data_IF_363150029011
#
_entry.id   IF_363150029011
#
_cell.length_a   1.000
_cell.length_b   1.000
_cell.length_c   1.000
_cell.angle_alpha   90.00
_cell.angle_beta   90.00
_cell.angle_gamma   90.00
#
_symmetry.space_group_name_H-M   'P 1'
#
loop_
_entity.id
_entity.type
_entity.pdbx_description
1 polymer ?
#
# COMPACT_ATOMS: atom_id res chain seq x y z
N UNK A 1 63.35 -40.39 -13.88
CA UNK A 1 64.32 -38.95 -13.96
C UNK A 1 63.29 -37.63 -14.78
N UNK A 2 62.33 -37.23 -13.83
CA UNK A 2 61.67 -36.27 -14.68
C UNK A 2 61.56 -35.01 -13.61
N UNK A 3 62.43 -34.00 -14.76
CA UNK A 3 62.11 -32.38 -14.49
C UNK A 3 61.29 -31.75 -14.96
N UNK A 4 60.44 -30.70 -14.67
CA UNK A 4 60.21 -29.20 -14.69
C UNK A 4 59.24 -29.33 -13.61
N UNK A 5 58.75 -27.71 -13.52
CA UNK A 5 59.00 -26.73 -13.02
C UNK A 5 57.83 -25.86 -12.86
N UNK A 6 57.32 -25.77 -11.86
CA UNK A 6 57.01 -24.46 -11.25
C UNK A 6 56.26 -23.44 -12.83
N UNK A 7 54.84 -22.76 -12.35
CA UNK A 7 54.96 -21.08 -11.92
C UNK A 7 53.22 -20.90 -11.11
N UNK A 8 53.42 -19.93 -10.55
CA UNK A 8 52.18 -19.46 -9.90
C UNK A 8 51.05 -18.97 -10.61
N UNK A 9 49.80 -18.56 -10.18
CA UNK A 9 48.86 -17.41 -10.17
C UNK A 9 47.99 -17.33 -9.84
N UNK A 10 48.05 -16.07 -9.10
CA UNK A 10 47.16 -15.33 -7.99
C UNK A 10 45.66 -15.61 -8.88
N UNK A 11 44.21 -15.71 -8.04
CA UNK A 11 43.45 -15.40 -8.70
C UNK A 11 42.28 -14.85 -7.07
N UNK A 12 42.92 -13.78 -6.84
CA UNK A 12 41.72 -12.71 -6.14
C UNK A 12 40.45 -13.15 -5.56
N UNK A 13 40.90 -13.00 -4.20
CA UNK A 13 39.76 -13.34 -3.37
C UNK A 13 39.22 -11.96 -3.43
N UNK A 14 37.92 -11.52 -3.98
CA UNK A 14 37.21 -10.87 -4.43
C UNK A 14 36.08 -10.99 -2.96
N UNK A 15 35.78 -9.59 -2.32
CA UNK A 15 34.91 -9.69 -1.34
C UNK A 15 33.11 -10.18 -1.58
N UNK A 16 33.03 -11.31 -1.70
CA UNK A 16 31.39 -12.00 -2.03
C UNK A 16 30.66 -10.74 -1.00
N UNK A 17 29.84 -10.12 -2.29
CA UNK A 17 28.62 -9.29 -1.49
C UNK A 17 27.72 -10.03 -0.93
N UNK A 18 27.71 -10.75 0.26
CA UNK A 18 27.24 -11.53 1.20
C UNK A 18 26.76 -11.31 2.41
N UNK A 19 26.57 -9.90 2.50
CA UNK A 19 25.82 -9.43 3.42
C UNK A 19 24.31 -9.66 3.86
N UNK A 20 23.69 -10.05 2.58
CA UNK A 20 22.29 -10.62 2.28
C UNK A 20 21.81 -11.87 2.63
N UNK A 21 23.18 -12.82 2.24
CA UNK A 21 22.49 -14.53 2.76
C UNK A 21 22.81 -15.27 4.33
N UNK A 22 23.33 -14.65 4.72
CA UNK A 22 23.60 -15.27 6.21
C UNK A 22 22.29 -15.43 7.09
N UNK A 23 21.13 -14.56 6.83
CA UNK A 23 19.80 -14.39 7.63
C UNK A 23 19.03 -15.04 6.34
N UNK A 24 19.16 -16.05 6.04
CA UNK A 24 18.40 -17.17 5.12
C UNK A 24 16.68 -16.98 5.87
N UNK A 25 16.06 -16.60 5.35
CA UNK A 25 14.54 -17.41 5.29
C UNK A 25 14.38 -17.54 3.87
N UNK A 26 14.28 -18.76 3.22
CA UNK A 26 14.34 -19.52 2.71
C UNK A 26 13.11 -19.47 1.72
N UNK A 27 11.74 -19.01 2.74
CA UNK A 27 10.39 -18.71 2.45
C UNK A 27 9.96 -17.66 1.42
N UNK A 28 11.19 -16.80 1.17
CA UNK A 28 10.91 -15.75 0.76
C UNK A 28 12.26 -15.32 -0.51
N UNK A 29 12.21 -16.21 -1.55
CA UNK A 29 13.39 -16.75 -3.00
C UNK A 29 12.89 -15.31 -3.52
N UNK A 30 11.77 -14.38 -3.03
CA UNK A 30 11.69 -13.06 -3.83
C UNK A 30 11.12 -11.49 -3.08
N UNK A 31 11.76 -11.26 -2.45
CA UNK A 31 11.40 -10.27 -1.15
C UNK A 31 10.66 -9.38 -1.58
N UNK A 32 10.92 -8.43 -3.23
CA UNK A 32 11.33 -7.66 -3.48
C UNK A 32 9.31 -7.07 -3.42
N UNK A 33 8.74 -7.88 -4.09
CA UNK A 33 7.39 -8.02 -4.07
C UNK A 33 6.44 -8.07 -3.07
N UNK A 34 7.47 -8.70 -2.04
CA UNK A 34 6.46 -8.63 -0.47
C UNK A 34 6.53 -7.11 -0.03
N UNK A 35 7.77 -6.52 -0.21
CA UNK A 35 8.76 -5.23 0.26
C UNK A 35 7.17 -4.21 -0.88
N UNK A 36 7.34 -4.96 -1.43
CA UNK A 36 6.45 -3.54 -2.68
C UNK A 36 4.98 -3.25 -2.13
N UNK A 37 4.20 -5.02 -2.09
CA UNK A 37 2.95 -4.69 -1.88
C UNK A 37 2.79 -4.18 0.08
N UNK A 38 3.64 -4.49 0.90
CA UNK A 38 3.55 -3.96 2.18
C UNK A 38 3.72 -2.41 2.02
N UNK A 39 4.77 -1.54 1.12
CA UNK A 39 4.99 -0.64 1.24
C UNK A 39 3.90 0.30 0.23
N UNK A 40 3.35 -0.30 -0.26
CA UNK A 40 1.75 0.19 -1.21
C UNK A 40 0.95 -0.22 -0.15
N UNK A 41 0.65 -0.60 0.87
CA UNK A 41 -0.27 -0.75 1.91
C UNK A 41 -0.36 0.70 3.44
N UNK A 42 1.19 0.83 3.35
CA UNK A 42 1.75 2.21 4.27
C UNK A 42 0.97 3.57 3.55
N UNK A 43 1.70 3.49 1.83
CA UNK A 43 1.11 4.54 1.62
C UNK A 43 -0.24 4.62 1.66
N UNK A 44 -1.26 4.05 1.55
CA UNK A 44 -2.48 3.72 1.47
C UNK A 44 -3.14 3.70 2.74
N UNK A 45 -2.86 3.50 3.94
CA UNK A 45 -3.22 4.15 5.37
C UNK A 45 -2.55 5.07 5.54
N UNK A 46 -1.45 5.93 5.48
CA UNK A 46 -1.04 7.39 5.27
C UNK A 46 -2.33 8.12 4.85
N UNK A 47 -2.82 7.65 3.50
CA UNK A 47 -3.72 8.72 2.76
C UNK A 47 -4.78 8.58 3.32
N UNK A 48 -5.02 7.18 4.00
CA UNK A 48 -6.39 7.11 4.96
C UNK A 48 -6.69 7.95 6.07
N UNK A 49 -5.66 7.59 6.83
CA UNK A 49 -5.25 8.91 7.97
C UNK A 49 -5.97 10.05 7.69
N UNK A 50 -4.98 10.61 6.93
CA UNK A 50 -5.24 12.40 5.99
C UNK A 50 -6.74 12.51 5.92
N UNK A 51 -7.33 11.74 5.54
CA UNK A 51 -8.75 11.56 5.34
C UNK A 51 -9.71 11.52 6.49
N UNK A 52 -9.42 10.93 7.79
CA UNK A 52 -9.44 10.96 8.87
C UNK A 52 -9.62 11.97 10.12
N UNK A 53 -8.36 12.41 9.46
CA UNK A 53 -7.66 13.60 10.04
C UNK A 53 -8.38 15.10 9.82
N UNK A 54 -9.14 15.25 8.67
CA UNK A 54 -10.13 16.31 8.35
C UNK A 54 -11.59 16.23 9.02
N UNK A 55 -11.74 15.25 9.31
CA UNK A 55 -13.24 15.26 10.67
C UNK A 55 -12.51 15.16 12.09
N UNK A 56 -11.22 15.19 12.26
CA UNK A 56 -11.30 15.18 13.72
C UNK A 56 -10.54 16.76 13.83
N UNK A 57 -11.64 17.37 15.39
CA UNK A 57 -11.45 18.50 15.69
C UNK A 57 -10.34 18.68 16.53
N UNK A 58 -10.24 17.92 17.38
CA UNK A 58 -9.60 17.78 18.12
C UNK A 58 -8.73 16.28 18.62
N UNK A 59 -7.22 16.89 19.08
CA UNK A 59 -6.66 15.89 19.24
C UNK A 59 -6.27 14.80 20.77
N UNK A 60 -7.18 15.15 21.52
CA UNK A 60 -7.43 14.19 22.23
C UNK A 60 -8.41 13.16 22.01
N UNK A 61 -9.09 13.58 20.93
CA UNK A 61 -9.60 11.96 20.17
C UNK A 61 -8.80 11.23 19.14
N UNK A 62 -7.88 11.81 18.30
CA UNK A 62 -7.35 11.09 17.83
C UNK A 62 -6.65 9.89 17.55
N UNK A 63 -6.15 9.88 19.20
CA UNK A 63 -6.04 8.58 19.37
C UNK A 63 -6.71 7.17 19.46
N UNK A 64 -8.19 8.17 20.07
CA UNK A 64 -9.31 7.07 19.96
C UNK A 64 -9.68 6.68 18.80
N UNK A 65 -9.86 7.20 17.48
CA UNK A 65 -10.36 6.78 16.44
C UNK A 65 -9.13 6.36 15.46
N UNK A 66 -7.81 6.24 15.76
CA UNK A 66 -6.88 5.63 15.21
C UNK A 66 -6.52 4.04 15.74
N UNK A 67 -7.24 4.33 16.94
CA UNK A 67 -6.95 3.12 17.95
C UNK A 67 -8.92 1.67 17.50
N UNK A 68 -9.77 2.67 17.13
CA UNK A 68 -10.91 1.93 16.28
C UNK A 68 -10.84 1.94 15.00
N UNK A 69 -9.89 2.23 14.19
CA UNK A 69 -9.86 1.90 12.69
C UNK A 69 -8.52 0.47 12.96
N UNK A 70 -7.70 0.85 14.25
CA UNK A 70 -7.18 -0.41 13.88
C UNK A 70 -7.66 -1.75 14.31
N UNK A 71 -8.35 -1.45 15.39
CA UNK A 71 -9.44 -2.82 15.86
C UNK A 71 -10.16 -3.14 14.76
N UNK A 72 -11.14 -2.73 13.74
CA UNK A 72 -11.81 -2.72 12.39
C UNK A 72 -10.72 -3.05 11.86
N UNK A 73 -9.68 -2.43 11.52
CA UNK A 73 -8.67 -3.74 10.76
C UNK A 73 -8.12 -5.14 11.01
N UNK A 74 -7.69 -5.01 12.11
CA UNK A 74 -7.70 -6.29 12.55
C UNK A 74 -8.49 -7.37 12.64
N UNK A 75 -9.62 -7.21 12.95
CA UNK A 75 -10.52 -7.80 12.62
C UNK A 75 -10.98 -8.32 11.65
N UNK A 76 -11.20 -7.68 10.34
CA UNK A 76 -11.46 -7.92 9.16
C UNK A 76 -10.33 -8.15 8.29
N UNK A 77 -9.29 -7.72 8.44
CA UNK A 77 -8.10 -8.33 8.24
C UNK A 77 -7.96 -10.23 8.75
N UNK A 78 -8.27 -10.83 9.69
CA UNK A 78 -8.34 -11.76 10.36
C UNK A 78 -9.66 -12.41 9.40
N UNK A 79 -10.82 -12.04 8.95
CA UNK A 79 -12.11 -12.47 8.30
C UNK A 79 -11.11 -12.41 6.58
N UNK A 80 -10.49 -11.75 6.06
CA UNK A 80 -9.92 -11.91 4.47
C UNK A 80 -8.95 -12.43 4.53
N UNK A 81 -8.26 -12.88 5.53
CA UNK A 81 -7.55 -13.85 5.07
C UNK A 81 -8.01 -15.60 5.69
N UNK A 82 -9.31 -15.59 5.84
CA UNK A 82 -10.10 -17.15 5.62
C UNK A 82 -10.51 -16.71 4.45
N UNK A 83 -10.26 -15.83 2.83
CA UNK A 83 -10.51 -16.19 1.96
C UNK A 83 -12.21 -15.15 1.89
N UNK A 84 -12.71 -14.82 2.41
CA UNK A 84 -14.07 -13.71 2.29
C UNK A 84 -13.92 -12.21 2.34
N UNK A 85 -13.95 -11.84 1.42
CA UNK A 85 -15.27 -11.90 -0.19
C UNK A 85 -14.93 -12.73 -1.17
N UNK A 86 -13.37 -12.80 -1.42
CA UNK A 86 -12.14 -12.83 -2.60
C UNK A 86 -12.70 -14.29 -3.02
N UNK A 87 -13.92 -14.55 -3.80
CA UNK A 87 -14.24 -15.89 -3.93
C UNK A 87 -15.58 -15.58 -4.69
N UNK A 88 -15.88 -16.48 -6.15
CA UNK A 88 -16.68 -16.65 -7.31
C UNK A 88 -18.10 -16.58 -6.57
N UNK A 89 -18.54 -16.83 -5.29
CA UNK A 89 -19.65 -17.06 -4.51
C UNK A 89 -20.56 -15.30 -4.07
N UNK A 90 -18.96 -13.72 -4.41
CA UNK A 90 -19.84 -12.93 -3.91
C UNK A 90 -19.90 -12.32 -4.66
N UNK A 91 -20.71 -11.41 -5.20
CA UNK A 91 -20.79 -10.61 -6.17
C UNK A 91 -19.65 -9.15 -6.27
N UNK A 92 -19.19 -8.67 -7.34
CA UNK A 92 -18.18 -8.00 -7.40
C UNK A 92 -18.32 -6.80 -6.80
N UNK A 93 -19.50 -6.41 -6.47
CA UNK A 93 -19.74 -4.99 -5.85
C UNK A 93 -19.61 -5.13 -4.13
N UNK A 94 -19.16 -6.36 -3.59
CA UNK A 94 -19.42 -6.91 -2.43
C UNK A 94 -17.78 -6.62 -2.02
N UNK A 95 -17.22 -7.51 -3.29
CA UNK A 95 -15.65 -7.29 -2.98
C UNK A 95 -14.99 -6.21 -3.41
N UNK A 96 -15.77 -5.10 -4.45
CA UNK A 96 -14.79 -3.72 -4.23
C UNK A 96 -15.08 -3.20 -3.17
N UNK A 97 -16.04 -2.77 -2.23
CA UNK A 97 -16.57 -2.27 -0.99
C UNK A 97 -15.78 -3.05 -0.06
N UNK A 98 -15.19 -4.27 -0.23
CA UNK A 98 -14.54 -4.43 0.97
C UNK A 98 -13.03 -4.64 1.28
N UNK A 99 -13.00 -4.28 -0.82
CA UNK A 99 -11.27 -3.60 -0.68
C UNK A 99 -10.93 -2.22 -0.98
N UNK A 100 -12.19 -1.51 -0.48
CA UNK A 100 -11.63 -0.44 -0.25
C UNK A 100 -11.13 0.70 1.09
N UNK A 101 -11.16 -0.74 2.22
CA UNK A 101 -10.76 -0.91 3.02
C UNK A 101 -9.55 -2.04 3.20
N UNK A 102 -8.27 -0.42 3.58
CA UNK A 102 -7.05 -1.00 2.71
C UNK A 102 -6.54 -2.34 3.35
N UNK A 103 -6.40 -3.00 4.72
CA UNK A 103 -6.49 -4.14 5.49
C UNK A 103 -6.86 -5.17 4.92
N UNK A 104 -8.12 -5.13 4.14
CA UNK A 104 -8.59 -6.29 3.68
C UNK A 104 -8.12 -7.25 2.40
N UNK A 105 -7.67 -5.83 1.79
CA UNK A 105 -6.95 -6.46 0.18
C UNK A 105 -5.91 -6.56 0.75
N UNK A 106 -5.20 -6.55 1.30
CA UNK A 106 -4.05 -6.86 1.87
C UNK A 106 -3.46 -8.13 2.59
N UNK A 107 -4.47 -8.24 3.63
CA UNK A 107 -4.76 -9.56 3.78
C UNK A 107 -4.86 -10.72 2.83
N UNK A 108 -5.46 -10.62 2.10
CA UNK A 108 -5.87 -11.52 0.98
C UNK A 108 -4.48 -11.74 0.18
N UNK A 109 -3.93 -10.35 -0.60
CA UNK A 109 -2.57 -11.12 -0.72
C UNK A 109 -1.45 -11.66 0.20
N UNK A 110 -1.11 -11.05 1.37
CA UNK A 110 -0.85 -12.02 2.08
C UNK A 110 -0.70 -13.26 2.36
N UNK A 111 -2.20 -13.64 1.95
CA UNK A 111 -2.93 -15.15 2.17
C UNK A 111 -1.84 -15.94 0.42
N UNK A 112 -2.38 -14.89 -0.47
CA UNK A 112 -1.52 -15.46 -1.48
C UNK A 112 -0.11 -15.62 -1.69
N UNK A 113 0.96 -14.88 -0.55
CA UNK A 113 2.32 -14.95 -0.73
C UNK A 113 2.38 -15.80 -0.17
N UNK A 114 1.86 -16.23 1.35
CA UNK A 114 2.09 -17.18 1.95
C UNK A 114 1.81 -18.84 1.65
N UNK A 115 0.76 -18.91 1.00
CA UNK A 115 0.04 -20.18 -0.15
C UNK A 115 1.47 -20.58 -0.99
N UNK A 116 1.80 -19.37 -2.04
CA UNK A 116 2.83 -20.05 -2.20
C UNK A 116 3.98 -20.12 -2.21
N UNK A 117 4.70 -19.96 -0.95
CA UNK A 117 5.45 -20.05 -0.49
C UNK A 117 5.39 -21.38 0.67
N UNK A 118 4.41 -22.14 1.05
CA UNK A 118 4.15 -22.89 1.92
C UNK A 118 4.87 -24.20 1.61
N UNK A 119 5.16 -24.72 0.04
CA UNK A 119 5.97 -25.62 -0.07
C UNK A 119 7.56 -25.85 -0.58
N UNK A 120 8.24 -26.21 0.24
CA UNK A 120 9.93 -26.39 0.10
C UNK A 120 10.22 -26.49 -1.46
N UNK A 121 9.79 -26.84 -2.23
CA UNK A 121 9.68 -26.99 -3.77
C UNK A 121 9.26 -25.72 -4.91
N UNK A 122 8.37 -24.76 -3.93
CA UNK A 122 7.60 -23.57 -4.80
C UNK A 122 8.78 -22.04 -4.01
N UNK A 123 9.27 -21.88 -5.32
CA UNK A 123 10.07 -20.13 -5.46
C UNK A 123 9.34 -19.39 -5.04
N UNK A 124 7.97 -19.80 -4.53
CA UNK A 124 7.06 -18.04 -4.39
C UNK A 124 6.35 -17.48 -5.41
N UNK A 125 6.27 -16.35 -5.61
CA UNK A 125 5.61 -15.76 -6.93
C UNK A 125 6.79 -14.35 -7.64
N UNK A 126 6.81 -14.51 -8.58
CA UNK A 126 7.77 -14.21 -10.08
C UNK A 126 6.90 -12.46 -9.88
N UNK A 127 7.65 -11.23 -10.09
CA UNK A 127 7.17 -10.33 -10.35
C UNK A 127 6.52 -10.33 -12.15
N UNK A 128 7.09 -11.24 -13.10
CA UNK A 128 6.57 -11.62 -14.33
C UNK A 128 5.49 -12.50 -14.11
N UNK A 129 5.27 -12.88 -12.90
CA UNK A 129 4.36 -14.12 -12.75
C UNK A 129 2.93 -14.02 -11.73
N UNK A 130 3.15 -12.33 -11.26
CA UNK A 130 1.75 -11.86 -10.00
C UNK A 130 0.38 -11.95 -10.94
N UNK A 131 0.59 -11.54 -12.09
CA UNK A 131 -0.62 -11.79 -12.78
C UNK A 131 -1.02 -12.82 -12.86
N UNK A 132 -0.84 -14.41 -12.66
CA UNK A 132 -0.92 -15.45 -12.96
C UNK A 132 -1.79 -15.70 -11.87
N UNK A 133 -2.82 -16.63 -11.83
CA UNK A 133 -3.78 -17.22 -11.12
C UNK A 133 -3.56 -17.90 -10.45
N UNK A 134 -3.70 -18.38 -9.31
CA UNK A 134 -3.55 -19.89 -8.71
C UNK A 134 -4.37 -20.72 -9.46
N UNK A 135 -4.21 -21.73 -9.44
CA UNK A 135 -4.69 -23.00 -10.22
C UNK A 135 -5.04 -22.86 -11.70
N UNK A 136 -4.30 -21.38 -12.39
CA UNK A 136 -4.63 -21.27 -13.89
C UNK A 136 -5.78 -21.48 -14.35
N UNK A 137 -6.94 -20.92 -13.62
CA UNK A 137 -8.43 -20.90 -14.18
C UNK A 137 -8.41 -19.70 -14.72
N UNK A 138 -10.07 -19.75 -15.48
CA UNK A 138 -9.80 -18.48 -16.68
C UNK A 138 -10.56 -17.56 -15.66
N UNK A 139 -11.62 -17.91 -14.56
CA UNK A 139 -11.86 -16.64 -13.48
C UNK A 139 -11.28 -16.06 -12.90
N UNK A 140 -10.60 -15.55 -12.98
CA UNK A 140 -9.09 -15.12 -12.10
C UNK A 140 -9.83 -14.30 -11.25
N UNK A 141 -10.36 -13.99 -9.58
CA UNK A 141 -10.78 -13.61 -8.49
C UNK A 141 -9.71 -12.23 -8.30
N UNK A 142 -8.68 -12.80 -8.03
CA UNK A 142 -7.83 -12.76 -7.18
C UNK A 142 -6.35 -12.73 -7.71
N UNK A 143 -5.44 -11.82 -7.75
CA UNK A 143 -4.03 -12.06 -7.75
C UNK A 143 -2.94 -10.91 -7.31
N UNK A 144 -1.70 -11.35 -7.26
CA UNK A 144 -1.16 -10.13 -6.58
C UNK A 144 -0.96 -8.89 -7.51
N UNK A 145 -1.12 -9.09 -8.89
CA UNK A 145 -1.19 -7.87 -9.70
C UNK A 145 -2.94 -7.37 -9.94
N UNK A 146 -4.08 -7.60 -9.73
CA UNK A 146 -5.04 -6.98 -9.37
C UNK A 146 -5.24 -6.33 -7.39
N UNK A 147 -4.25 -7.26 -6.98
CA UNK A 147 -4.20 -6.10 -5.35
C UNK A 147 -3.31 -5.09 -5.21
N UNK A 148 -2.55 -5.47 -6.01
CA UNK A 148 -1.43 -3.97 -5.84
C UNK A 148 -2.07 -2.72 -7.01
N UNK A 149 -2.83 -2.99 -7.49
CA UNK A 149 -3.73 -2.05 -8.45
C UNK A 149 -4.86 -2.07 -7.76
N UNK A 150 -4.87 -2.66 -6.46
CA UNK A 150 -6.06 -2.17 -5.66
C UNK A 150 -5.42 -1.18 -4.96
N UNK A 151 -4.32 -1.56 -4.15
CA UNK A 151 -3.91 -0.72 -2.68
C UNK A 151 -3.51 0.48 -3.66
N UNK A 152 -2.92 0.55 -4.92
CA UNK A 152 -2.65 1.84 -5.30
C UNK A 152 -4.11 2.62 -5.81
N UNK A 153 -4.94 2.18 -6.31
CA UNK A 153 -6.00 2.38 -6.93
C UNK A 153 -6.96 3.58 -5.26
N UNK A 154 -6.67 2.80 -4.33
CA UNK A 154 -7.39 2.81 -3.17
C UNK A 154 -6.20 4.15 -2.63
N UNK A 155 -5.29 4.13 -2.39
CA UNK A 155 -4.26 5.29 -2.13
C UNK A 155 -4.72 6.32 -2.91
N UNK A 156 -4.89 6.31 -4.23
CA UNK A 156 -5.42 7.34 -4.89
C UNK A 156 -6.48 7.96 -4.71
N UNK A 157 -7.60 7.26 -4.47
CA UNK A 157 -8.96 7.64 -4.12
C UNK A 157 -9.01 8.16 -2.68
N UNK A 158 -8.38 7.59 -1.81
CA UNK A 158 -8.42 8.14 -0.15
C UNK A 158 -7.34 9.88 -0.44
N UNK A 159 -6.95 9.58 -1.23
CA UNK A 159 -5.22 10.89 -1.33
C UNK A 159 -6.54 12.08 -1.70
N UNK A 160 -6.83 11.99 -2.84
CA UNK A 160 -8.07 12.77 -3.73
C UNK A 160 -8.93 13.38 -2.61
N UNK A 161 -9.30 12.46 -1.92
CA UNK A 161 -10.33 12.61 -1.11
C UNK A 161 -10.37 13.51 0.21
N UNK A 162 -9.14 13.23 0.45
CA UNK A 162 -8.27 14.05 1.50
C UNK A 162 -8.25 15.34 1.34
N UNK A 163 -7.48 15.60 0.04
CA UNK A 163 -7.12 16.78 -0.49
C UNK A 163 -8.49 17.62 -0.76
N UNK A 164 -9.72 16.73 -1.26
CA UNK A 164 -10.93 17.65 -0.84
C UNK A 164 -11.69 17.62 0.18
N UNK A 165 -11.69 17.08 1.41
CA UNK A 165 -12.15 17.06 2.44
C UNK A 165 -11.68 18.33 3.06
N UNK A 166 -10.68 17.96 3.32
CA UNK A 166 -9.39 20.00 3.82
C UNK A 166 -9.68 20.99 3.38
N UNK A 167 -10.12 21.11 1.73
CA UNK A 167 -10.66 22.47 1.39
C UNK A 167 -12.06 22.80 1.59
N UNK A 168 -13.05 21.62 1.90
CA UNK A 168 -14.47 21.99 2.11
C UNK A 168 -14.84 21.83 3.55
N UNK A 169 -14.34 21.57 4.57
CA UNK A 169 -14.77 21.48 6.06
C UNK A 169 -13.82 22.88 6.46
N UNK A 170 -14.64 23.85 6.62
CA UNK A 170 -14.06 25.01 7.05
C UNK A 170 -13.29 24.85 8.37
N UNK A 171 -12.00 25.07 7.96
CA UNK A 171 -10.56 25.37 9.03
C UNK A 171 -11.40 26.87 10.10
N UNK A 172 -10.72 26.66 10.99
CA UNK A 172 -11.24 27.36 12.45
C UNK A 172 -11.87 29.46 11.87
N UNK A 173 -11.23 29.66 10.31
CA UNK A 173 -11.26 30.99 10.01
C UNK A 173 -12.74 31.08 9.62
N UNK A 174 -13.62 30.01 9.12
CA UNK A 174 -14.95 30.20 8.65
C UNK A 174 -15.13 30.10 7.70
N UNK A 175 -14.35 30.33 6.28
CA UNK A 175 -14.55 30.80 5.10
C UNK A 175 -14.35 29.40 3.84
N UNK A 176 -15.35 29.25 3.66
CA UNK A 176 -15.55 28.37 2.43
C UNK A 176 -15.26 28.66 1.44
N UNK A 177 -14.20 27.27 1.02
CA UNK A 177 -13.49 27.56 -0.57
C UNK A 177 -14.49 26.89 -1.24
N UNK A 178 -14.35 26.98 -2.64
CA UNK A 178 -15.33 26.55 -3.67
C UNK A 178 -14.95 25.15 -3.56
N UNK A 179 -15.72 23.89 -4.54
CA UNK A 179 -15.62 22.63 -5.01
C UNK A 179 -14.21 22.32 -5.67
N UNK A 180 -13.88 23.31 -6.58
CA UNK A 180 -13.23 22.89 -7.35
C UNK A 180 -11.10 24.06 -6.78
N UNK A 181 -11.54 24.55 -5.93
CA UNK A 181 -10.65 25.17 -5.18
C UNK A 181 -9.05 24.70 -5.60
N UNK A 182 -8.69 23.19 -5.01
CA UNK A 182 -7.70 22.33 -5.13
C UNK A 182 -7.40 22.25 -7.03
N UNK A 183 -8.05 22.71 -7.64
CA UNK A 183 -7.42 22.40 -9.40
C UNK A 183 -7.47 23.86 -9.70
N UNK A 184 -7.09 25.21 -8.87
CA UNK A 184 -6.62 26.61 -9.23
C UNK A 184 -5.02 26.27 -9.13
N UNK A 185 -4.26 27.40 -9.87
CA UNK A 185 -3.24 27.34 -9.59
C UNK A 185 -2.72 28.27 -8.58
N UNK A 186 -3.69 28.62 -8.28
CA UNK A 186 -3.59 29.30 -6.65
C UNK A 186 -3.83 29.12 -5.06
N UNK A 187 -3.96 27.32 -5.74
CA UNK A 187 -3.95 27.07 -4.63
C UNK A 187 -2.71 26.25 -4.44
N UNK A 188 -1.82 25.75 -5.80
CA UNK A 188 -0.59 25.00 -5.83
C UNK A 188 0.76 25.83 -5.43
N UNK A 189 0.56 27.27 -6.08
CA UNK A 189 1.29 28.74 -6.15
C UNK A 189 1.19 29.33 -4.70
N UNK A 190 0.22 28.73 -3.44
CA UNK A 190 -0.17 29.38 -1.94
C UNK A 190 -0.23 30.84 -2.32
N UNK A 191 -0.78 31.32 -3.80
CA UNK A 191 -1.33 32.67 -3.85
C UNK A 191 -2.20 33.20 -3.60
N UNK A 192 -3.50 31.90 -3.42
CA UNK A 192 -5.15 31.80 -3.44
C UNK A 192 -5.46 32.35 -1.97
N UNK A 193 -4.50 31.98 -0.99
CA UNK A 193 -5.15 32.58 0.39
C UNK A 193 -5.13 33.88 0.48
N UNK A 194 -6.59 34.17 1.67
CA UNK A 194 -7.09 35.56 1.91
C UNK A 194 -6.66 37.07 1.00
N UNK A 195 -7.49 37.26 0.11
CA UNK A 195 -8.21 38.83 0.02
C UNK A 195 -8.81 38.82 1.12
N UNK A 196 -8.88 39.33 2.23
CA UNK A 196 -9.08 39.64 3.16
C UNK A 196 -9.39 41.22 2.27
N UNK A 197 -10.39 41.38 2.11
CA UNK A 197 -11.28 43.01 1.56
C UNK A 197 -11.45 43.48 2.70
N UNK A 198 -9.88 44.03 2.72
CA UNK A 198 -9.75 45.11 3.55
C UNK A 198 -10.76 46.59 3.49
N UNK A 199 -11.50 46.02 4.92
CA UNK A 199 -12.82 47.49 4.79
C UNK A 199 -11.91 48.79 4.34
N UNK A 200 -11.88 49.41 3.47
CA UNK A 200 -11.18 50.98 3.23
C UNK A 200 -11.84 51.48 4.46
N UNK A 201 -11.16 52.08 5.10
CA UNK A 201 -10.66 53.30 5.98
C UNK A 201 -10.32 53.99 5.08
N UNK A 202 -11.58 55.36 4.49
CA UNK A 202 -10.84 56.46 4.43
C UNK A 202 -12.00 57.18 3.97
#
# INVERSE_FOLDING_TARGET
MVRRRITSRHASQRPDPKFGWDFGFKEFARPAIIAEVISALKFNMISLAFVLSSFISKSSSATTVGFLVFLIGFITQIVSATGFPYSNAYPASRRAIWSLFPPNTFSAGLKLLLDATSTPASSGISWSERAVCEGGMSTCVLSIDIIYQWQVGTFLFWFVLAIYFDNIIPNASGVKKPIFYYLTPGYWTGKGGNKVEGIVSS
#
